data_IF_771308398708
#
_entry.id   IF_771308398708
#
_cell.length_a   1.000
_cell.length_b   1.000
_cell.length_c   1.000
_cell.angle_alpha   90.00
_cell.angle_beta   90.00
_cell.angle_gamma   90.00
#
_symmetry.space_group_name_H-M   'P 1'
#
loop_
_entity.id
_entity.type
_entity.pdbx_description
1 polymer ?
#
# COMPACT_ATOMS: atom_id res chain seq x y z
N UNK A 1 12.25 -11.59 3.38
CA UNK A 1 12.22 -10.66 3.59
C UNK A 1 11.50 -10.59 4.07
N UNK A 2 11.05 -10.65 4.15
CA UNK A 2 10.84 -9.70 4.05
C UNK A 2 10.23 -9.51 4.35
N UNK A 3 9.81 -8.99 4.85
CA UNK A 3 10.02 -7.95 5.16
C UNK A 3 9.17 -7.25 5.09
N UNK A 4 9.32 -7.05 4.70
CA UNK A 4 8.25 -6.22 4.17
C UNK A 4 7.88 -5.70 4.66
N UNK A 5 6.46 -5.91 5.18
CA UNK A 5 5.84 -5.95 6.10
C UNK A 5 5.56 -5.82 6.77
N UNK A 6 6.83 -5.41 7.37
CA UNK A 6 6.79 -5.57 8.84
C UNK A 6 6.00 -5.03 9.11
N UNK A 7 5.19 -3.53 9.16
CA UNK A 7 3.95 -3.59 9.56
C UNK A 7 3.21 -4.03 9.98
N UNK A 8 2.85 -5.11 9.04
CA UNK A 8 1.63 -5.44 9.36
C UNK A 8 1.10 -6.73 9.95
N UNK A 9 2.41 -7.25 10.72
CA UNK A 9 1.66 -8.57 10.59
C UNK A 9 0.19 -9.04 11.06
N UNK A 10 -0.28 -8.24 11.68
CA UNK A 10 -1.77 -8.78 12.09
C UNK A 10 -2.43 -8.68 11.24
N UNK A 11 -2.25 -7.94 9.90
CA UNK A 11 -2.99 -8.08 9.14
C UNK A 11 -3.31 -8.77 8.55
N UNK A 12 -2.89 -9.59 8.01
CA UNK A 12 -3.67 -10.40 7.19
C UNK A 12 -4.36 -11.48 8.11
N UNK A 13 -4.23 -11.64 9.44
CA UNK A 13 -4.74 -12.40 9.73
C UNK A 13 -6.38 -12.22 9.52
N UNK A 14 -6.82 -11.58 9.85
CA UNK A 14 -7.98 -11.53 10.10
C UNK A 14 -8.66 -10.61 9.59
N UNK A 15 -8.26 -10.31 8.39
CA UNK A 15 -9.39 -9.52 7.52
C UNK A 15 -9.50 -10.29 6.72
N UNK A 16 -10.61 -10.99 7.00
CA UNK A 16 -11.60 -11.34 6.03
C UNK A 16 -12.34 -10.13 5.68
N UNK A 17 -12.44 -9.36 6.72
CA UNK A 17 -13.37 -7.97 6.15
C UNK A 17 -12.34 -7.37 5.04
N UNK A 18 -11.05 -7.75 4.70
CA UNK A 18 -10.69 -6.71 3.67
C UNK A 18 -10.58 -5.40 4.35
N UNK A 19 -10.36 -5.00 5.23
CA UNK A 19 -10.32 -3.66 5.40
C UNK A 19 -8.92 -3.18 5.07
N UNK A 20 -8.80 -2.23 4.34
CA UNK A 20 -7.37 -1.90 4.14
C UNK A 20 -6.79 -0.87 5.29
N UNK A 21 -5.41 -1.36 5.50
CA UNK A 21 -4.92 -0.44 6.93
C UNK A 21 -4.31 0.96 6.19
N UNK A 22 -4.26 1.60 7.13
CA UNK A 22 -3.81 3.00 6.91
C UNK A 22 -2.41 3.32 7.44
N UNK A 23 -1.48 4.02 6.44
CA UNK A 23 -0.52 4.02 7.30
C UNK A 23 -0.02 5.25 7.78
N UNK A 24 0.83 5.28 8.67
CA UNK A 24 0.68 5.54 9.73
C UNK A 24 2.37 6.55 9.56
N UNK A 25 2.15 7.91 10.29
CA UNK A 25 3.46 8.45 9.65
C UNK A 25 4.97 7.72 10.25
N UNK A 26 5.81 7.88 9.62
CA UNK A 26 7.03 6.81 9.42
C UNK A 26 6.88 5.43 8.81
N UNK A 27 5.73 4.91 8.65
CA UNK A 27 5.38 3.58 8.43
C UNK A 27 5.65 3.44 7.08
N UNK A 28 5.94 2.39 6.31
CA UNK A 28 6.16 2.18 5.42
C UNK A 28 6.03 0.77 4.96
N UNK A 29 5.15 0.52 3.54
CA UNK A 29 4.42 -0.54 3.25
C UNK A 29 5.22 -0.84 1.90
N UNK A 30 6.11 -2.20 1.76
CA UNK A 30 6.47 -2.68 0.29
C UNK A 30 6.24 -3.88 -0.25
N UNK A 31 6.13 -4.35 -1.07
CA UNK A 31 5.47 -5.36 -1.86
C UNK A 31 5.32 -5.11 -3.35
N UNK A 32 4.35 -5.89 -4.09
CA UNK A 32 4.51 -6.13 -5.41
C UNK A 32 3.01 -5.40 -5.69
N UNK A 33 2.79 -4.48 -6.33
CA UNK A 33 1.19 -4.04 -6.08
C UNK A 33 0.51 -4.30 -7.13
N UNK A 34 -0.04 -5.07 -6.85
CA UNK A 34 -1.41 -6.54 -7.78
C UNK A 34 -2.22 -5.35 -8.68
N UNK A 35 -3.00 -4.45 -8.02
CA UNK A 35 -3.65 -3.44 -8.23
C UNK A 35 -4.36 -2.70 -7.14
N UNK A 36 -5.08 -1.74 -8.43
CA UNK A 36 -5.45 -0.67 -7.02
C UNK A 36 -7.04 -0.33 -7.69
N UNK A 37 -7.39 0.13 -6.72
CA UNK A 37 -9.14 0.41 -7.53
C UNK A 37 -9.40 1.54 -5.95
N UNK A 38 -10.79 2.33 -6.17
CA UNK A 38 -11.44 2.82 -5.57
C UNK A 38 -12.29 2.44 -4.69
N UNK A 39 -12.26 2.86 -2.89
CA UNK A 39 -13.47 2.26 -2.14
C UNK A 39 -13.66 3.28 -1.46
N UNK A 40 -14.39 3.40 -1.01
CA UNK A 40 -15.27 4.71 -0.17
C UNK A 40 -14.78 5.74 -0.26
N UNK A 41 -14.56 6.72 -1.46
CA UNK A 41 -13.60 7.30 -1.21
C UNK A 41 -12.16 7.44 -1.29
N UNK A 42 -11.43 6.44 -1.53
CA UNK A 42 -9.87 6.57 -1.42
C UNK A 42 -9.53 5.64 -2.07
N UNK A 43 -8.25 5.16 -2.49
CA UNK A 43 -7.57 4.67 -3.24
C UNK A 43 -6.99 3.54 -2.38
N UNK A 44 -7.66 2.54 -2.85
CA UNK A 44 -6.87 1.00 -2.21
C UNK A 44 -6.04 0.13 -3.23
N UNK A 45 -4.40 0.22 -2.71
CA UNK A 45 -3.48 -0.51 -3.14
C UNK A 45 -3.48 -1.72 -2.41
N UNK A 46 -3.58 -3.05 -3.74
CA UNK A 46 -3.69 -4.16 -2.85
C UNK A 46 -2.27 -5.30 -3.38
N UNK A 47 -1.31 -5.49 -2.31
CA UNK A 47 -0.48 -5.99 -2.35
C UNK A 47 -0.64 -7.35 -2.25
N UNK A 48 0.65 -8.52 -2.13
CA UNK A 48 -0.06 -9.77 -1.91
C UNK A 48 -0.25 -9.95 -0.76
N UNK A 49 0.15 -9.38 0.31
CA UNK A 49 -0.34 -9.53 1.42
C UNK A 49 -1.19 -9.07 2.41
N UNK A 50 -1.67 -7.69 1.75
CA UNK A 50 -2.75 -7.15 2.08
C UNK A 50 -2.86 -5.77 1.48
N UNK A 51 -3.59 -5.04 1.56
CA UNK A 51 -4.23 -3.68 1.35
C UNK A 51 -4.17 -2.61 1.62
N UNK A 52 -4.08 -1.55 1.47
CA UNK A 52 -3.16 -0.07 1.62
C UNK A 52 -4.30 1.18 1.65
N UNK A 53 -4.69 1.33 2.08
CA UNK A 53 -5.52 2.61 1.90
C UNK A 53 -4.74 4.36 1.42
N UNK A 54 -4.94 4.71 0.69
CA UNK A 54 -4.33 6.11 0.33
C UNK A 54 -5.31 7.22 0.01
N UNK A 55 -4.76 8.41 0.01
CA UNK A 55 -5.64 9.24 -0.77
C UNK A 55 -5.98 9.38 -2.25
N UNK A 56 -7.09 9.82 -2.48
CA UNK A 56 -8.09 8.92 -3.71
C UNK A 56 -6.68 9.69 -5.11
N UNK A 57 -6.32 10.93 -4.35
CA UNK A 57 -5.58 11.80 -5.75
C UNK A 57 -4.25 10.03 -6.13
N UNK A 58 -3.54 10.22 -5.21
CA UNK A 58 -2.71 8.60 -5.83
C UNK A 58 -3.03 8.15 -6.57
N UNK A 59 -4.62 7.55 -6.97
CA UNK A 59 -4.80 6.52 -7.28
C UNK A 59 -4.11 6.24 -9.09
N UNK A 60 -3.94 7.91 -9.64
CA UNK A 60 -3.71 7.66 -10.89
C UNK A 60 -1.79 7.36 -11.43
N UNK A 61 -1.40 8.21 -9.89
CA UNK A 61 -0.15 7.55 -9.99
C UNK A 61 0.41 6.11 -9.78
N UNK A 62 -0.62 5.52 -8.74
CA UNK A 62 -0.27 3.58 -8.51
C UNK A 62 -0.67 3.15 -9.55
N UNK A 63 -1.54 3.48 -10.47
CA UNK A 63 -2.35 2.54 -11.51
C UNK A 63 -0.92 2.66 -12.48
N UNK A 64 0.04 3.19 -12.48
CA UNK A 64 0.87 2.88 -13.46
C UNK A 64 2.29 2.24 -12.55
N UNK A 65 2.30 1.93 -11.96
CA UNK A 65 3.10 1.09 -10.76
C UNK A 65 2.28 -0.53 -10.97
N UNK A 66 1.15 -0.65 -11.75
CA UNK A 66 0.68 -1.60 -11.11
C UNK A 66 1.75 -3.34 -11.81
N UNK A 67 1.97 -3.99 -11.04
CA UNK A 67 2.85 -4.94 -11.04
C UNK A 67 3.95 -5.18 -10.86
N UNK A 68 4.11 -3.85 -10.58
CA UNK A 68 5.93 -3.89 -10.00
C UNK A 68 6.14 -3.23 -8.63
N UNK A 69 7.20 -3.77 -8.07
CA UNK A 69 7.60 -3.11 -6.96
C UNK A 69 7.88 -2.59 -6.31
N UNK A 70 6.93 -2.04 -5.34
CA UNK A 70 7.18 -0.57 -4.94
C UNK A 70 6.80 -0.35 -3.67
N UNK A 71 7.12 0.85 -2.74
CA UNK A 71 7.36 1.27 -1.46
C UNK A 71 6.64 2.33 -1.32
N UNK A 72 5.61 2.41 -0.12
CA UNK A 72 5.31 3.77 0.00
C UNK A 72 5.25 4.49 1.44
N UNK A 73 6.00 5.39 1.91
CA UNK A 73 6.08 5.55 2.94
C UNK A 73 5.46 7.12 3.20
N UNK A 74 5.15 7.15 4.20
CA UNK A 74 4.38 8.57 5.10
C UNK A 74 5.21 9.10 5.50
N UNK A 75 5.80 10.42 4.85
CA UNK A 75 6.80 11.26 5.94
C UNK A 75 6.00 12.75 5.87
N UNK A 76 6.07 13.31 6.55
CA UNK A 76 5.61 14.37 6.76
C UNK A 76 4.30 14.93 6.12
N UNK A 77 3.45 14.11 6.70
CA UNK A 77 2.03 14.10 6.14
C UNK A 77 2.14 13.60 4.95
N UNK A 78 3.41 12.83 4.35
CA UNK A 78 3.03 13.05 2.78
C UNK A 78 2.72 11.69 2.35
N UNK A 79 2.90 11.29 0.88
CA UNK A 79 3.18 9.25 0.64
C UNK A 79 4.11 9.66 -0.56
N UNK A 80 5.05 9.40 -0.28
CA UNK A 80 5.99 9.05 -1.10
C UNK A 80 6.64 7.29 -1.24
N UNK A 81 6.05 7.25 -2.93
CA UNK A 81 6.18 6.20 -3.44
C UNK A 81 7.34 6.25 -4.49
N UNK A 82 7.97 4.68 -4.32
CA UNK A 82 9.40 4.44 -5.26
C UNK A 82 9.21 3.17 -5.66
N UNK A 83 9.79 2.69 -6.89
CA UNK A 83 9.73 1.60 -7.85
C UNK A 83 11.34 1.00 -6.81
N UNK A 84 10.95 -0.31 -6.65
CA UNK A 84 11.95 -1.40 -5.97
C UNK A 84 12.77 -1.96 -7.24
N UNK A 85 11.75 -2.39 -8.23
CA UNK A 85 12.90 -3.34 -9.07
C UNK A 85 13.30 -2.61 -9.98
N UNK A 86 13.93 -1.94 -9.94
CA UNK A 86 14.35 -1.43 -10.80
C UNK A 86 16.14 -1.80 -10.85
#
# INVERSE_FOLDING_TARGET
MVSDCILFKPLHRNNRNAEAHRIAELEEARGQLLRIFEAEGSAVAAFEWGAISLPLEMREELSALVGRKIAILKLGGKYHVRGLDV
#
